data_IF_419222901368
#
_entry.id   IF_419222901368
#
_cell.length_a   1.000
_cell.length_b   1.000
_cell.length_c   1.000
_cell.angle_alpha   90.00
_cell.angle_beta   90.00
_cell.angle_gamma   90.00
#
_symmetry.space_group_name_H-M   'P 1'
#
loop_
_entity.id
_entity.type
_entity.pdbx_description
1 polymer ?
#
# COMPACT_ATOMS: atom_id res chain seq x y z
N UNK A 1 -21.64 -52.70 37.77
CA UNK A 1 -23.07 -52.89 38.16
C UNK A 1 -23.43 -51.13 38.52
N UNK A 2 -24.48 -51.43 37.19
CA UNK A 2 -25.37 -50.52 36.92
C UNK A 2 -25.78 -49.58 37.94
N UNK A 3 -26.79 -48.55 36.75
CA UNK A 3 -27.48 -47.45 37.33
C UNK A 3 -27.38 -46.34 38.09
N UNK A 4 -27.72 -44.87 38.12
CA UNK A 4 -29.19 -45.19 37.67
C UNK A 4 -29.29 -43.90 36.74
N UNK A 5 -30.38 -43.85 35.64
CA UNK A 5 -31.24 -42.40 34.95
C UNK A 5 -31.41 -42.05 36.00
N UNK A 6 -31.32 -40.48 35.83
CA UNK A 6 -32.33 -39.21 36.18
C UNK A 6 -32.57 -38.67 35.12
N UNK A 7 -34.07 -38.74 35.26
CA UNK A 7 -35.22 -38.09 33.89
C UNK A 7 -35.88 -36.96 34.12
N UNK A 8 -35.17 -35.82 33.09
CA UNK A 8 -36.19 -34.53 33.19
C UNK A 8 -37.45 -34.50 34.08
N UNK A 9 -37.34 -32.97 34.54
CA UNK A 9 -38.56 -32.27 34.53
C UNK A 9 -38.93 -31.18 33.84
N UNK A 10 -39.76 -31.09 32.99
CA UNK A 10 -40.17 -29.88 32.64
C UNK A 10 -40.70 -29.24 33.63
N UNK A 11 -40.59 -27.97 33.55
CA UNK A 11 -40.87 -27.03 34.36
C UNK A 11 -42.14 -26.34 33.69
N UNK A 12 -43.48 -26.52 33.83
CA UNK A 12 -44.46 -25.90 32.89
C UNK A 12 -45.16 -24.85 33.40
N UNK A 13 -45.20 -23.45 32.35
CA UNK A 13 -45.94 -22.67 32.05
C UNK A 13 -46.38 -21.91 33.03
N UNK A 14 -46.21 -20.36 33.66
CA UNK A 14 -47.06 -19.40 33.16
C UNK A 14 -46.88 -18.85 32.14
N UNK A 15 -48.41 -18.30 31.70
CA UNK A 15 -48.83 -17.37 30.61
C UNK A 15 -48.97 -16.15 31.36
N UNK A 16 -48.50 -15.25 31.32
CA UNK A 16 -48.59 -13.72 31.66
C UNK A 16 -49.38 -13.00 30.78
N UNK A 17 -50.75 -12.66 30.44
CA UNK A 17 -51.24 -11.98 29.57
C UNK A 17 -51.18 -10.17 29.82
N UNK A 18 -50.19 -10.20 28.75
CA UNK A 18 -49.81 -8.22 29.02
C UNK A 18 -50.54 -7.93 27.45
N UNK A 19 -51.00 -7.01 28.56
CA UNK A 19 -52.15 -6.22 27.15
C UNK A 19 -51.23 -5.32 26.18
N UNK A 20 -52.12 -5.68 25.07
CA UNK A 20 -51.96 -4.56 23.70
C UNK A 20 -52.09 -3.63 23.74
N UNK A 21 -50.98 -2.74 24.06
CA UNK A 21 -50.74 -1.34 23.79
C UNK A 21 -50.44 -1.13 22.26
N UNK A 22 -51.44 -0.60 21.58
CA UNK A 22 -51.09 0.10 19.97
C UNK A 22 -50.11 0.91 20.00
N UNK A 23 -48.86 0.87 18.41
CA UNK A 23 -47.43 1.58 18.25
C UNK A 23 -48.19 3.09 18.45
N UNK A 24 -47.18 3.70 19.22
CA UNK A 24 -47.22 5.13 18.94
C UNK A 24 -46.25 5.16 17.24
N UNK A 25 -46.70 5.79 16.40
CA UNK A 25 -46.73 5.78 14.81
C UNK A 25 -45.19 6.47 15.15
N UNK A 26 -43.97 5.82 14.33
CA UNK A 26 -43.28 6.03 13.81
C UNK A 26 -42.93 7.01 13.82
N UNK A 27 -42.35 8.57 13.91
CA UNK A 27 -41.89 9.79 13.13
C UNK A 27 -40.29 9.01 12.80
N UNK A 28 -40.61 8.87 11.34
CA UNK A 28 -39.00 9.02 10.93
C UNK A 28 -38.36 10.12 10.99
N UNK A 29 -37.75 10.66 11.54
CA UNK A 29 -36.69 11.32 11.65
C UNK A 29 -36.18 11.58 10.29
N UNK A 30 -36.41 12.42 9.40
CA UNK A 30 -35.88 12.10 8.12
C UNK A 30 -34.28 12.60 8.83
N UNK A 31 -33.51 11.84 9.05
CA UNK A 31 -31.89 12.20 8.85
C UNK A 31 -32.06 12.72 7.35
N UNK A 32 -31.57 13.88 7.70
CA UNK A 32 -31.13 15.46 6.55
C UNK A 32 -30.12 14.42 5.97
N UNK A 33 -29.95 13.74 5.04
CA UNK A 33 -28.86 13.28 4.23
C UNK A 33 -28.52 14.35 3.62
N UNK A 34 -27.69 14.82 3.76
CA UNK A 34 -26.61 15.86 3.32
C UNK A 34 -26.11 15.14 1.73
N UNK A 35 -26.75 15.46 1.11
CA UNK A 35 -26.17 15.21 -0.52
C UNK A 35 -25.44 15.88 -0.42
N UNK A 36 -24.44 15.34 0.24
CA UNK A 36 -22.81 15.27 -0.38
C UNK A 36 -23.15 15.35 -2.14
N UNK A 37 -23.28 15.52 -3.04
CA UNK A 37 -23.03 15.17 -4.30
C UNK A 37 -21.98 14.37 -4.65
N UNK A 38 -22.58 13.48 -4.95
CA UNK A 38 -21.63 11.61 -5.09
C UNK A 38 -20.55 12.16 -5.90
N UNK A 39 -19.44 12.50 -4.83
CA UNK A 39 -18.05 12.16 -5.23
C UNK A 39 -17.76 11.29 -5.55
N UNK A 40 -17.11 11.58 -6.84
CA UNK A 40 -16.04 10.25 -7.67
C UNK A 40 -15.72 9.37 -6.50
N UNK A 41 -16.15 8.73 -6.05
CA UNK A 41 -15.45 8.01 -5.04
C UNK A 41 -15.34 6.61 -5.25
N UNK A 42 -14.26 6.15 -5.56
CA UNK A 42 -13.65 4.58 -6.02
C UNK A 42 -13.55 3.74 -4.81
N UNK A 43 -14.07 2.48 -4.77
CA UNK A 43 -13.99 1.72 -3.41
C UNK A 43 -13.00 1.54 -3.02
N UNK A 44 -12.25 1.12 -2.02
CA UNK A 44 -11.09 1.01 -1.19
C UNK A 44 -10.82 -0.23 -2.10
N UNK A 45 -11.12 -1.24 -2.15
CA UNK A 45 -10.46 -2.31 -3.19
C UNK A 45 -9.63 -1.80 -4.86
N UNK A 46 -10.54 -1.05 -5.48
CA UNK A 46 -10.10 -0.08 -6.64
C UNK A 46 -9.18 0.86 -6.46
N UNK A 47 -9.11 1.46 -5.24
CA UNK A 47 -8.12 2.56 -4.75
C UNK A 47 -6.91 1.85 -5.20
N UNK A 48 -6.49 0.70 -3.98
CA UNK A 48 -5.43 0.17 -3.86
C UNK A 48 -4.71 -0.85 -5.08
N UNK A 49 -5.78 -1.34 -6.23
CA UNK A 49 -5.53 -2.03 -6.99
C UNK A 49 -4.93 -0.97 -8.29
N UNK A 50 -5.33 0.55 -8.37
CA UNK A 50 -4.78 1.78 -9.12
C UNK A 50 -3.58 1.72 -8.69
N UNK A 51 -3.15 2.21 -7.44
CA UNK A 51 -1.94 2.27 -7.20
C UNK A 51 -0.93 1.48 -7.08
N UNK A 52 -0.99 0.18 -6.81
CA UNK A 52 -0.40 -1.21 -7.21
C UNK A 52 -0.31 -1.24 -8.62
N UNK A 53 -1.16 -0.73 -9.56
CA UNK A 53 -0.88 -0.62 -11.05
C UNK A 53 0.07 -0.13 -11.49
N UNK A 54 -0.40 1.30 -10.93
CA UNK A 54 1.13 2.68 -11.04
C UNK A 54 2.53 2.58 -10.40
N UNK A 55 2.63 1.71 -9.62
CA UNK A 55 3.83 1.40 -9.33
C UNK A 55 4.47 -0.15 -9.82
N UNK A 56 3.43 -0.93 -10.36
CA UNK A 56 3.72 -2.20 -11.68
C UNK A 56 4.09 -1.48 -12.98
N UNK A 57 3.46 -0.52 -13.33
CA UNK A 57 3.79 0.09 -14.66
C UNK A 57 5.04 0.84 -14.66
N UNK A 58 5.41 1.68 -13.56
CA UNK A 58 6.93 2.17 -13.11
C UNK A 58 8.16 1.01 -13.05
N UNK A 59 7.88 -0.10 -12.63
CA UNK A 59 8.71 -0.98 -12.78
C UNK A 59 9.23 -1.89 -14.15
N UNK A 60 7.67 -1.88 -14.47
CA UNK A 60 7.99 -3.15 -15.79
C UNK A 60 9.04 -2.08 -16.92
N UNK A 61 8.37 -0.42 -16.82
CA UNK A 61 9.50 0.63 -17.31
C UNK A 61 10.49 0.63 -16.65
N UNK A 62 11.02 0.14 -15.69
CA UNK A 62 12.44 0.42 -15.39
C UNK A 62 13.16 -0.91 -16.26
N UNK A 63 12.41 -2.13 -15.91
CA UNK A 63 12.87 -3.48 -16.24
C UNK A 63 13.42 -3.32 -18.52
N UNK A 64 11.81 -2.64 -19.01
CA UNK A 64 12.36 -2.97 -20.62
C UNK A 64 12.99 -1.47 -20.76
N UNK A 65 13.28 -0.65 -20.02
CA UNK A 65 14.02 0.59 -20.31
C UNK A 65 15.19 0.18 -20.22
N UNK A 66 15.93 -0.56 -19.21
CA UNK A 66 17.60 -1.31 -18.91
C UNK A 66 17.44 -2.26 -19.72
N UNK A 67 16.54 -3.08 -20.21
CA UNK A 67 17.20 -3.70 -21.16
C UNK A 67 17.38 -3.68 -23.01
N UNK A 68 16.29 -3.02 -22.85
CA UNK A 68 16.47 -2.08 -24.17
C UNK A 68 17.63 -0.86 -24.15
N UNK A 69 17.98 -0.63 -23.43
CA UNK A 69 19.20 0.45 -22.87
C UNK A 69 20.88 -0.27 -22.92
N UNK A 70 20.62 -1.61 -22.24
CA UNK A 70 21.61 -2.54 -22.58
C UNK A 70 21.92 -2.88 -23.35
N UNK A 71 20.73 -3.82 -24.77
CA UNK A 71 20.73 -4.11 -25.45
C UNK A 71 21.61 -3.23 -26.74
N UNK A 72 20.37 -1.98 -26.25
CA UNK A 72 20.95 -0.84 -27.38
C UNK A 72 22.69 -0.31 -27.41
N UNK A 73 23.05 -0.38 -26.40
CA UNK A 73 24.23 0.43 -25.64
C UNK A 73 25.30 -1.05 -25.84
N UNK A 74 24.94 -2.66 -25.68
CA UNK A 74 25.74 -3.23 -26.04
C UNK A 74 26.06 -3.49 -27.65
N UNK A 75 24.78 -2.92 -28.60
CA UNK A 75 25.08 -3.36 -30.20
C UNK A 75 25.50 -2.67 -30.18
N UNK A 76 25.60 -0.48 -29.73
CA UNK A 76 26.53 0.25 -30.32
C UNK A 76 28.09 0.23 -30.20
N UNK A 77 27.91 -0.22 -28.83
CA UNK A 77 29.86 -0.33 -28.61
C UNK A 77 30.00 -1.86 -28.75
N UNK A 78 29.74 -2.75 -29.08
CA UNK A 78 30.15 -4.02 -29.91
C UNK A 78 29.93 -3.67 -31.62
N UNK A 79 29.29 -3.38 -32.44
CA UNK A 79 28.94 -2.87 -33.71
C UNK A 79 29.69 -1.40 -34.43
N UNK A 80 28.71 -0.84 -33.72
CA UNK A 80 29.00 0.68 -34.36
C UNK A 80 30.55 1.50 -33.57
N UNK A 81 31.34 1.18 -32.57
CA UNK A 81 31.82 1.95 -31.52
C UNK A 81 33.25 1.28 -32.67
N UNK A 82 34.31 1.92 -33.27
CA UNK A 82 35.26 1.19 -33.87
C UNK A 82 35.92 0.93 -32.35
N UNK A 83 36.42 -0.62 -32.79
CA UNK A 83 37.21 -1.16 -31.53
C UNK A 83 38.83 -1.04 -31.74
N UNK A 84 39.40 0.54 -31.73
CA UNK A 84 41.07 0.07 -31.63
C UNK A 84 42.03 -0.11 -30.02
N UNK A 85 42.00 -1.22 -30.26
CA UNK A 85 42.65 -1.89 -28.69
C UNK A 85 43.97 -1.37 -28.39
N UNK A 86 44.45 -0.70 -29.40
CA UNK A 86 45.30 0.21 -29.21
C UNK A 86 45.73 1.94 -28.03
N UNK A 87 44.29 1.88 -28.47
CA UNK A 87 43.67 3.43 -27.87
C UNK A 87 43.24 3.18 -25.93
N UNK A 88 44.51 3.49 -25.27
CA UNK A 88 43.57 3.81 -23.97
C UNK A 88 42.87 4.77 -23.82
N UNK A 89 41.07 4.62 -23.57
CA UNK A 89 40.24 5.30 -23.33
C UNK A 89 40.15 5.10 -21.85
N UNK A 90 40.05 6.67 -21.70
CA UNK A 90 39.97 6.98 -19.71
C UNK A 90 41.65 6.22 -19.31
N UNK A 91 42.38 6.24 -20.08
CA UNK A 91 44.08 5.68 -18.60
C UNK A 91 42.88 4.30 -18.52
N UNK A 92 42.72 3.43 -18.90
CA UNK A 92 42.46 1.81 -18.92
C UNK A 92 42.86 1.46 -19.89
N UNK A 93 43.69 0.44 -19.21
CA UNK A 93 44.49 -0.96 -20.25
C UNK A 93 43.89 -1.84 -21.00
N UNK A 94 42.33 -1.78 -20.56
CA UNK A 94 41.77 -2.77 -21.41
C UNK A 94 40.16 -2.09 -21.73
N UNK A 95 40.66 -2.02 -22.76
CA UNK A 95 39.18 -1.26 -24.04
C UNK A 95 37.86 -1.57 -24.20
N UNK A 96 37.79 -2.91 -23.41
CA UNK A 96 36.51 -3.78 -23.23
C UNK A 96 35.71 -3.29 -22.11
N UNK A 97 37.05 -3.53 -21.19
CA UNK A 97 35.53 -2.83 -19.33
C UNK A 97 34.77 -1.34 -19.80
N UNK A 98 36.03 -0.51 -20.82
CA UNK A 98 35.39 0.94 -20.53
C UNK A 98 34.12 0.98 -21.33
N UNK A 99 33.82 -0.39 -22.25
CA UNK A 99 32.53 -0.52 -23.30
C UNK A 99 31.42 -1.13 -22.69
N UNK A 100 31.79 -2.19 -21.79
CA UNK A 100 30.94 -2.86 -20.97
C UNK A 100 30.20 -1.91 -19.78
N UNK A 101 31.13 -1.15 -19.60
CA UNK A 101 30.67 -0.09 -18.53
C UNK A 101 29.88 1.24 -18.75
N UNK A 102 30.10 1.59 -19.82
CA UNK A 102 29.45 2.51 -21.02
C UNK A 102 27.72 1.69 -20.97
N UNK A 103 27.86 0.14 -21.50
CA UNK A 103 26.48 0.06 -21.78
C UNK A 103 25.84 -0.23 -20.62
N UNK A 104 26.49 -0.56 -19.29
CA UNK A 104 25.76 -0.22 -18.25
C UNK A 104 25.11 1.19 -17.51
N UNK A 105 26.20 1.88 -18.24
CA UNK A 105 25.45 3.32 -17.54
C UNK A 105 24.70 3.68 -18.51
N UNK A 106 24.62 3.54 -19.90
CA UNK A 106 23.58 3.70 -21.13
C UNK A 106 22.40 2.73 -20.50
N UNK A 107 22.32 1.42 -19.64
CA UNK A 107 21.26 0.74 -19.20
C UNK A 107 20.47 1.81 -18.02
N UNK A 108 21.20 1.87 -17.28
CA UNK A 108 20.79 2.78 -16.14
C UNK A 108 19.82 3.83 -15.99
N UNK A 109 20.81 4.63 -17.24
CA UNK A 109 19.49 6.30 -17.51
C UNK A 109 18.69 5.95 -18.53
N UNK A 110 18.75 4.81 -19.11
CA UNK A 110 17.08 4.20 -19.84
C UNK A 110 16.55 3.44 -18.73
N UNK A 111 16.94 2.77 -17.57
CA UNK A 111 15.68 2.24 -16.92
C UNK A 111 15.10 3.47 -15.89
N UNK A 112 15.91 4.11 -15.80
CA UNK A 112 15.22 5.38 -15.14
C UNK A 112 14.54 6.65 -16.04
N UNK A 113 14.75 6.74 -17.20
CA UNK A 113 13.76 7.12 -18.05
C UNK A 113 13.14 6.14 -18.79
N UNK A 114 12.57 5.06 -18.29
CA UNK A 114 11.50 3.98 -18.19
C UNK A 114 10.51 4.43 -17.16
N UNK A 115 11.16 4.60 -15.68
CA UNK A 115 10.47 4.71 -14.87
C UNK A 115 9.79 5.39 -15.60
N UNK A 116 10.17 6.84 -15.57
CA UNK A 116 9.35 8.41 -15.66
C UNK A 116 8.26 7.87 -16.66
N UNK A 117 8.55 7.52 -17.86
CA UNK A 117 8.35 7.31 -18.84
C UNK A 117 6.87 6.34 -18.86
N UNK A 118 6.83 5.55 -18.47
CA UNK A 118 5.91 4.25 -17.88
C UNK A 118 4.88 5.18 -17.16
N UNK A 119 5.32 5.40 -15.95
CA UNK A 119 4.61 6.57 -15.02
C UNK A 119 3.76 7.46 -15.79
N UNK A 120 4.57 8.32 -16.65
CA UNK A 120 3.32 9.45 -17.38
C UNK A 120 2.47 8.49 -18.30
N UNK A 121 3.00 7.31 -19.02
CA UNK A 121 2.03 7.21 -20.15
C UNK A 121 1.02 6.17 -19.57
N UNK A 122 1.34 5.77 -18.03
CA UNK A 122 -0.32 5.37 -17.47
C UNK A 122 -0.81 6.15 -16.82
N UNK A 123 -0.52 7.79 -16.32
CA UNK A 123 -1.63 8.96 -16.49
C UNK A 123 -2.19 9.02 -17.52
N UNK A 124 -1.47 9.00 -18.55
CA UNK A 124 -1.90 8.92 -20.26
C UNK A 124 -3.06 8.36 -20.38
N UNK A 125 -2.99 7.08 -20.48
CA UNK A 125 -3.68 6.28 -20.29
C UNK A 125 -5.08 5.85 -19.40
N UNK A 126 -4.69 6.51 -18.84
CA UNK A 126 -6.07 6.83 -17.27
C UNK A 126 -7.31 7.57 -17.50
N UNK A 127 -8.67 7.67 -17.50
CA UNK A 127 -9.17 8.72 -17.65
C UNK A 127 -9.29 10.08 -16.35
N UNK A 128 -8.95 11.26 -16.93
CA UNK A 128 -8.85 12.43 -16.12
C UNK A 128 -9.93 12.08 -14.57
N UNK A 129 -11.12 11.60 -14.98
CA UNK A 129 -11.92 11.83 -13.52
C UNK A 129 -11.54 10.15 -12.33
N UNK A 130 -10.70 9.27 -12.84
CA UNK A 130 -9.99 8.42 -11.97
C UNK A 130 -8.72 8.81 -11.60
N UNK A 131 -8.54 9.95 -12.36
CA UNK A 131 -6.88 10.36 -11.44
C UNK A 131 -8.24 11.31 -10.11
N UNK A 132 -8.73 11.95 -10.30
CA UNK A 132 -9.00 12.93 -9.76
C UNK A 132 -9.73 12.11 -8.69
N UNK A 133 -10.37 11.18 -8.74
CA UNK A 133 -11.48 10.39 -7.75
C UNK A 133 -9.88 9.59 -7.16
N UNK A 134 -8.91 8.76 -7.60
CA UNK A 134 -8.00 8.98 -7.43
C UNK A 134 -7.01 9.89 -6.10
N UNK A 135 -6.76 11.24 -6.64
CA UNK A 135 -6.09 12.28 -6.16
C UNK A 135 -6.86 12.36 -4.13
N UNK A 136 -8.20 12.01 -4.62
CA UNK A 136 -8.96 12.49 -3.22
C UNK A 136 -9.09 11.59 -2.64
N UNK A 137 -9.66 10.02 -2.91
CA UNK A 137 -9.09 8.97 -2.20
C UNK A 137 -7.40 8.65 -1.46
N UNK A 138 -6.45 9.44 -1.79
CA UNK A 138 -4.95 9.37 -1.39
C UNK A 138 -4.83 10.53 -0.41
N UNK A 139 -5.44 11.32 -0.27
CA UNK A 139 -5.79 12.41 0.59
C UNK A 139 -6.93 11.86 1.86
N UNK A 140 -7.75 11.17 1.75
CA UNK A 140 -8.78 10.43 2.62
C UNK A 140 -7.62 9.55 3.57
N UNK A 141 -6.99 8.94 2.50
CA UNK A 141 -6.35 7.47 3.28
C UNK A 141 -5.08 8.32 4.35
N UNK A 142 -4.35 9.66 3.25
CA UNK A 142 -3.37 9.91 4.35
C UNK A 142 -3.97 10.60 5.71
N UNK A 143 -5.00 11.29 5.76
CA UNK A 143 -6.01 11.77 7.30
C UNK A 143 -6.10 10.44 7.99
N UNK A 144 -6.57 9.35 7.41
CA UNK A 144 -7.05 8.00 7.69
C UNK A 144 -5.35 7.49 8.92
N UNK A 145 -4.28 7.48 8.14
CA UNK A 145 -3.17 6.79 8.22
C UNK A 145 -2.59 8.27 9.62
N UNK A 146 -2.58 9.54 9.78
CA UNK A 146 -2.90 10.64 10.43
C UNK A 146 -3.58 10.28 11.83
N UNK A 147 -4.85 9.86 11.73
CA UNK A 147 -5.49 9.91 12.95
C UNK A 147 -4.97 8.46 13.02
N UNK A 148 -4.70 7.59 13.15
CA UNK A 148 -4.31 6.17 13.75
C UNK A 148 -2.57 6.19 14.34
N UNK A 149 -1.98 6.96 13.40
CA UNK A 149 -0.07 7.04 14.19
C UNK A 149 -0.48 7.45 15.57
N UNK A 150 0.74 6.69 16.17
CA UNK A 150 0.46 7.17 17.74
C UNK A 150 1.52 8.13 17.62
N UNK A 151 1.33 9.82 17.89
CA UNK A 151 2.06 10.73 17.73
C UNK A 151 4.04 10.59 18.81
N UNK A 152 3.71 9.86 19.86
CA UNK A 152 5.02 9.15 20.20
C UNK A 152 6.10 8.28 19.87
N UNK A 153 5.43 7.92 18.02
CA UNK A 153 6.51 6.55 17.43
C UNK A 153 7.55 7.51 16.84
N UNK A 154 7.36 8.80 16.79
CA UNK A 154 8.61 10.06 16.29
C UNK A 154 9.60 9.89 17.39
N UNK A 155 9.61 9.49 18.67
CA UNK A 155 10.50 9.97 19.40
C UNK A 155 11.22 8.48 20.17
N UNK A 156 10.40 6.91 19.83
CA UNK A 156 10.94 5.93 20.13
C UNK A 156 12.31 5.58 19.54
N UNK A 157 13.33 5.27 20.08
CA UNK A 157 14.44 4.99 19.38
C UNK A 157 14.68 3.67 19.26
N UNK A 158 14.52 3.27 18.29
CA UNK A 158 14.53 1.71 18.13
C UNK A 158 15.11 0.73 18.89
N UNK A 159 14.95 -0.26 19.65
CA UNK A 159 15.45 -0.66 20.59
C UNK A 159 16.16 -2.04 20.45
N UNK A 160 17.50 -2.34 19.95
CA UNK A 160 18.18 -3.83 19.18
C UNK A 160 17.29 -4.46 20.04
N UNK A 161 17.13 -5.84 19.21
CA UNK A 161 16.89 -7.26 19.80
C UNK A 161 15.03 -7.43 19.95
N UNK A 162 13.97 -6.20 20.29
CA UNK A 162 12.63 -6.05 20.23
C UNK A 162 12.28 -6.71 19.13
N UNK A 163 11.42 -7.92 18.98
CA UNK A 163 10.80 -8.24 17.66
C UNK A 163 9.88 -7.04 17.41
N UNK A 164 8.67 -6.50 18.14
CA UNK A 164 8.19 -5.17 17.74
C UNK A 164 9.53 -4.02 17.54
N UNK A 165 9.95 -4.04 16.09
CA UNK A 165 10.35 -3.41 15.60
C UNK A 165 9.36 -1.89 15.26
N UNK A 166 9.98 -0.82 15.06
CA UNK A 166 9.16 0.08 14.86
C UNK A 166 7.80 0.45 13.75
N UNK A 167 7.06 0.40 14.57
CA UNK A 167 5.12 0.37 13.32
C UNK A 167 5.77 1.25 12.61
N UNK A 168 5.15 0.69 11.30
CA UNK A 168 5.39 1.69 10.18
C UNK A 168 4.71 2.64 10.05
N UNK A 169 5.50 4.56 10.51
CA UNK A 169 5.15 5.21 10.71
C UNK A 169 3.52 6.07 9.50
N UNK A 170 4.44 5.37 8.03
CA UNK A 170 3.80 6.24 7.33
C UNK A 170 2.64 5.35 6.41
N UNK A 171 2.98 3.86 6.95
CA UNK A 171 1.62 2.97 6.17
C UNK A 171 2.49 2.80 4.64
N UNK A 172 3.81 2.77 4.37
CA UNK A 172 4.50 2.80 3.54
C UNK A 172 4.29 0.94 3.10
N UNK A 173 3.68 -0.25 3.47
CA UNK A 173 3.62 -1.19 3.05
C UNK A 173 1.98 -2.03 3.39
N UNK A 174 1.44 -0.34 2.95
CA UNK A 174 -0.10 -0.69 2.76
C UNK A 174 -0.59 -0.80 1.05
N UNK A 175 -0.80 -2.07 0.63
CA UNK A 175 -1.30 -2.38 -0.63
C UNK A 175 -2.77 -2.60 -0.39
N UNK A 176 -3.49 -3.18 0.56
CA UNK A 176 -4.25 -3.96 0.65
C UNK A 176 -5.14 -3.50 1.48
N UNK A 177 -6.58 -3.59 1.49
CA UNK A 177 -7.37 -3.32 3.00
C UNK A 177 -7.30 -4.53 3.77
N UNK A 178 -6.56 -5.54 3.81
CA UNK A 178 -6.37 -6.18 5.00
C UNK A 178 -4.77 -5.94 5.51
N UNK A 179 -4.25 -5.69 4.74
CA UNK A 179 -2.21 -4.79 5.35
C UNK A 179 -2.88 -3.73 5.96
N UNK A 180 -3.75 -2.86 5.53
CA UNK A 180 -4.70 -1.79 6.38
C UNK A 180 -5.38 -2.10 8.15
N UNK A 181 -5.95 -3.41 7.75
CA UNK A 181 -5.91 -3.58 9.26
C UNK A 181 -4.88 -4.40 9.74
N UNK A 182 -4.44 -5.07 9.50
CA UNK A 182 -3.19 -5.86 10.10
C UNK A 182 -2.35 -4.26 10.57
N UNK A 183 -2.18 -3.44 9.94
CA UNK A 183 -1.22 -2.26 10.91
C UNK A 183 -2.05 -1.93 11.84
N UNK A 184 -3.33 -1.54 11.32
CA UNK A 184 -3.95 -0.96 12.75
C UNK A 184 -4.02 -1.90 13.77
N UNK A 185 -4.09 -3.15 13.82
CA UNK A 185 -3.67 -3.75 15.12
C UNK A 185 -2.12 -3.82 15.50
N UNK A 186 -0.94 -3.56 14.40
CA UNK A 186 0.21 -3.38 14.87
C UNK A 186 0.43 -2.30 15.54
N UNK A 187 -0.37 -0.64 15.38
CA UNK A 187 -1.11 0.67 15.68
C UNK A 187 -0.77 0.51 17.47
N UNK A 188 -2.47 -0.28 17.39
CA UNK A 188 -2.58 -0.62 18.76
C UNK A 188 -2.17 -1.15 19.53
N UNK A 189 -1.05 -2.59 19.20
CA UNK A 189 -0.37 -3.16 20.26
C UNK A 189 0.71 -2.30 20.56
N UNK A 190 1.37 -1.52 19.51
CA UNK A 190 2.14 -0.68 20.18
C UNK A 190 2.21 0.57 21.17
N UNK A 191 0.90 0.87 21.31
CA UNK A 191 0.33 2.09 22.01
C UNK A 191 -0.10 1.98 23.70
N UNK A 192 -0.31 0.01 23.14
CA UNK A 192 -0.33 -0.54 24.27
C UNK A 192 0.53 -1.11 25.45
N UNK A 193 1.78 -1.51 24.60
CA UNK A 193 2.82 -1.66 25.34
C UNK A 193 3.83 0.05 25.70
N UNK A 194 3.79 0.61 25.10
CA UNK A 194 4.54 1.99 25.28
C UNK A 194 3.07 2.86 26.88
N UNK A 195 2.20 2.57 26.72
CA UNK A 195 1.58 2.66 28.00
C UNK A 195 1.88 2.47 29.21
N UNK A 196 2.47 0.93 28.72
CA UNK A 196 2.19 -0.01 30.03
C UNK A 196 3.84 0.36 30.59
N UNK A 197 4.90 0.91 29.84
CA UNK A 197 5.83 1.28 30.21
C UNK A 197 6.09 3.01 30.80
N UNK A 198 5.30 3.35 30.73
CA UNK A 198 5.09 4.57 31.00
C UNK A 198 4.59 4.69 32.30
N UNK A 199 4.48 3.93 33.08
CA UNK A 199 3.91 4.37 34.93
C UNK A 199 3.96 5.90 34.92
N UNK A 200 2.42 6.65 35.39
CA UNK A 200 2.52 7.92 35.84
C UNK A 200 3.27 7.92 36.54
#
# INVERSE_FOLDING_TARGET
MLGLRSTYHLATIHRTTILRMDPPTARLVSSSSNSTQPQPTIPWREYFSLRKSRKNWERAGAITGGTGGFLGGAYYFGTVAEFDPTQQILGMQDPTLVYVLGAMAVAGLASFTGIVGAGQLWRLLKKRETLKALDLRDREFFHRIQRHRPKEIASVVPIPGSQSGMPDYYGEKINSVADYRSWLKKQRRFRITHSKRSPA
#
